data_IF_764226867952
#
_entry.id   IF_764226867952
#
_cell.length_a   1.000
_cell.length_b   1.000
_cell.length_c   1.000
_cell.angle_alpha   90.00
_cell.angle_beta   90.00
_cell.angle_gamma   90.00
#
_symmetry.space_group_name_H-M   'P 1'
#
loop_
_entity.id
_entity.type
_entity.pdbx_description
1 polymer ?
#
# COMPACT_ATOMS: atom_id res chain seq x y z
N UNK A 1 8.99 47.41 85.54
CA UNK A 1 8.38 46.01 84.62
C UNK A 1 8.86 46.58 83.46
N UNK A 2 9.30 46.52 82.66
CA UNK A 2 9.69 46.47 81.32
C UNK A 2 9.03 46.33 80.05
N UNK A 3 8.17 47.05 79.05
CA UNK A 3 7.63 45.86 78.11
C UNK A 3 8.40 45.86 77.07
N UNK A 4 9.60 46.41 76.70
CA UNK A 4 10.55 45.68 75.64
C UNK A 4 11.09 44.12 75.69
N UNK A 5 10.93 43.41 76.29
CA UNK A 5 11.31 42.20 75.76
C UNK A 5 10.74 41.01 75.45
N UNK A 6 8.96 41.68 75.75
CA UNK A 6 7.95 40.91 74.74
C UNK A 6 8.07 41.32 73.33
N UNK A 7 8.43 42.47 72.43
CA UNK A 7 8.13 42.74 71.55
C UNK A 7 9.64 42.12 70.78
N UNK A 8 11.02 41.75 70.95
CA UNK A 8 11.64 41.23 70.34
C UNK A 8 11.48 39.67 70.24
N UNK A 9 11.15 39.27 70.99
CA UNK A 9 10.79 37.15 71.23
C UNK A 9 9.37 37.02 69.84
N UNK A 10 8.62 38.14 69.84
CA UNK A 10 7.46 38.01 68.41
C UNK A 10 8.16 38.73 67.29
N UNK A 11 9.12 39.49 67.23
CA UNK A 11 9.79 39.57 65.99
C UNK A 11 10.42 38.74 65.41
N UNK A 12 11.50 38.02 66.07
CA UNK A 12 12.48 36.91 65.82
C UNK A 12 11.63 35.76 65.69
N UNK A 13 10.91 35.55 65.90
CA UNK A 13 9.81 34.25 65.51
C UNK A 13 8.98 34.26 64.63
N UNK A 14 8.29 35.46 63.94
CA UNK A 14 8.21 36.25 62.79
C UNK A 14 8.96 35.70 61.85
N UNK A 15 10.37 36.31 62.00
CA UNK A 15 11.16 36.08 60.74
C UNK A 15 11.66 34.88 60.18
N UNK A 16 11.73 33.91 61.63
CA UNK A 16 12.24 32.43 61.24
C UNK A 16 11.32 31.70 61.02
N UNK A 17 9.46 32.20 60.99
CA UNK A 17 9.05 31.04 60.41
C UNK A 17 8.25 32.03 58.99
N UNK A 18 8.94 32.99 58.60
CA UNK A 18 9.16 33.36 57.22
C UNK A 18 9.63 32.89 56.57
N UNK A 19 11.37 32.68 56.82
CA UNK A 19 12.52 32.26 56.13
C UNK A 19 12.27 30.87 56.13
N UNK A 20 11.77 29.91 57.13
CA UNK A 20 11.44 29.01 56.76
C UNK A 20 10.34 28.36 55.91
N UNK A 21 9.43 28.90 56.07
CA UNK A 21 8.78 28.67 54.98
C UNK A 21 8.63 29.09 53.54
N UNK A 22 9.51 30.18 52.89
CA UNK A 22 10.26 30.67 51.72
C UNK A 22 11.21 29.63 52.04
N UNK A 23 11.45 28.89 52.28
CA UNK A 23 13.06 27.72 51.80
C UNK A 23 11.76 26.42 51.90
N UNK A 24 11.45 26.20 52.63
CA UNK A 24 10.91 25.22 52.11
C UNK A 24 9.48 25.22 51.23
N UNK A 25 9.09 26.57 50.92
CA UNK A 25 8.37 26.53 49.51
C UNK A 25 8.99 26.32 48.20
N UNK A 26 10.37 27.00 48.20
CA UNK A 26 11.11 26.71 47.19
C UNK A 26 11.92 25.19 46.85
N UNK A 27 11.82 24.82 47.94
CA UNK A 27 12.34 23.26 47.55
C UNK A 27 11.09 22.14 47.32
N UNK A 28 9.57 22.27 47.35
CA UNK A 28 8.76 21.68 47.55
C UNK A 28 8.65 22.49 45.49
N UNK A 29 8.44 24.10 45.45
CA UNK A 29 8.05 24.35 44.32
C UNK A 29 9.32 23.52 43.29
N UNK A 30 10.68 23.57 43.30
CA UNK A 30 11.38 22.99 42.78
C UNK A 30 11.57 21.84 41.95
N UNK A 31 10.60 21.18 43.24
CA UNK A 31 10.12 19.50 42.79
C UNK A 31 9.18 19.12 42.00
N UNK A 32 7.86 20.07 42.55
CA UNK A 32 6.79 20.40 41.44
C UNK A 32 7.30 20.82 39.64
N UNK A 33 7.78 21.91 40.09
CA UNK A 33 8.47 22.48 38.65
C UNK A 33 9.00 20.92 37.86
N UNK A 34 10.29 20.36 38.13
CA UNK A 34 10.85 19.04 37.69
C UNK A 34 10.05 17.75 37.40
N UNK A 35 8.98 17.85 38.15
CA UNK A 35 7.75 16.77 37.61
C UNK A 35 6.93 16.99 36.91
N UNK A 36 6.59 18.43 36.57
CA UNK A 36 5.59 19.45 35.37
C UNK A 36 6.72 19.30 34.27
N UNK A 37 8.01 19.65 34.25
CA UNK A 37 8.65 19.54 32.88
C UNK A 37 8.87 18.02 32.84
N UNK A 38 9.21 16.87 33.28
CA UNK A 38 9.01 15.45 33.39
C UNK A 38 7.57 14.95 32.31
N UNK A 39 6.55 15.51 33.17
CA UNK A 39 5.51 14.93 32.56
C UNK A 39 5.20 15.82 31.37
N UNK A 40 5.53 17.15 30.90
CA UNK A 40 5.49 17.79 29.89
C UNK A 40 6.23 17.11 28.77
N UNK A 41 7.53 17.08 29.20
CA UNK A 41 8.11 15.88 27.78
C UNK A 41 7.84 14.63 27.62
N UNK A 42 7.39 14.13 28.43
CA UNK A 42 6.46 12.85 28.28
C UNK A 42 5.01 12.65 27.41
N UNK A 43 4.85 13.76 27.90
CA UNK A 43 3.06 14.42 26.91
C UNK A 43 4.11 14.75 25.20
N UNK A 44 4.96 15.17 25.45
CA UNK A 44 5.31 16.12 24.30
C UNK A 44 6.26 14.70 23.39
N UNK A 45 6.46 13.73 23.88
CA UNK A 45 7.52 12.22 23.31
C UNK A 45 5.80 11.42 23.05
N UNK A 46 5.21 11.60 23.63
CA UNK A 46 3.71 10.38 23.38
C UNK A 46 3.20 11.59 22.54
N UNK A 47 2.71 12.18 22.45
CA UNK A 47 2.45 13.04 20.83
C UNK A 47 2.94 12.85 19.97
N UNK A 48 4.34 13.41 19.53
CA UNK A 48 5.17 12.83 18.73
C UNK A 48 4.98 11.59 18.39
N UNK A 49 5.24 10.25 19.11
CA UNK A 49 5.30 9.20 18.81
C UNK A 49 3.43 8.66 18.07
N UNK A 50 2.54 9.68 18.50
CA UNK A 50 1.22 9.62 18.00
C UNK A 50 1.22 9.80 16.61
N UNK A 51 1.93 10.82 16.36
CA UNK A 51 1.99 11.94 14.94
C UNK A 51 2.61 10.93 14.02
N UNK A 52 3.98 10.11 14.55
CA UNK A 52 4.34 9.38 13.64
C UNK A 52 3.52 8.03 13.24
N UNK A 53 2.69 7.23 14.30
CA UNK A 53 1.97 6.25 14.32
C UNK A 53 1.23 6.56 12.77
N UNK A 54 0.80 7.90 13.09
CA UNK A 54 -0.69 8.66 11.87
C UNK A 54 0.03 8.50 10.81
N UNK A 55 0.88 9.44 10.53
CA UNK A 55 2.04 9.30 9.42
C UNK A 55 1.93 7.33 8.89
N UNK A 56 2.77 6.60 9.49
CA UNK A 56 3.11 5.25 9.19
C UNK A 56 1.68 4.30 8.43
N UNK A 57 0.63 4.72 9.88
CA UNK A 57 -0.66 4.27 9.00
C UNK A 57 -1.25 4.45 7.81
N UNK A 58 -0.81 6.24 7.60
CA UNK A 58 -1.70 6.69 6.45
C UNK A 58 -0.38 6.13 5.07
N UNK A 59 0.66 6.61 5.28
CA UNK A 59 1.76 5.36 4.18
C UNK A 59 1.18 4.05 3.88
N UNK A 60 1.13 3.17 5.02
CA UNK A 60 1.19 2.05 5.02
C UNK A 60 -0.73 1.68 3.71
N UNK A 61 -1.48 2.69 4.71
CA UNK A 61 -3.01 2.75 3.81
C UNK A 61 -2.89 3.03 2.00
N UNK A 62 -1.97 4.50 2.11
CA UNK A 62 -1.93 4.27 0.43
C UNK A 62 -0.86 3.60 -0.14
N UNK A 63 0.26 2.53 0.48
CA UNK A 63 0.97 1.60 -0.15
C UNK A 63 -0.22 0.80 -0.51
N UNK A 64 -0.42 0.37 0.72
CA UNK A 64 -1.63 -1.03 -0.14
C UNK A 64 -2.91 -0.55 -1.19
N UNK A 65 -3.44 0.64 -1.07
CA UNK A 65 -4.26 0.85 -2.33
C UNK A 65 -3.53 0.94 -3.45
N UNK A 66 -2.46 1.41 -3.94
CA UNK A 66 -1.28 1.25 -4.62
C UNK A 66 -1.16 -0.15 -5.14
N UNK A 67 -1.10 -0.70 -3.82
CA UNK A 67 -0.83 -2.25 -4.94
C UNK A 67 -1.37 -2.48 -5.20
N UNK A 68 -3.18 -2.92 -4.21
CA UNK A 68 -4.35 -3.26 -5.15
C UNK A 68 -4.81 -2.68 -6.11
N UNK A 69 -4.37 -1.71 -6.46
CA UNK A 69 -5.12 -1.16 -7.92
C UNK A 69 -3.49 -1.73 -8.80
N UNK A 70 -2.51 -1.62 -8.52
CA UNK A 70 -1.13 -2.19 -9.48
C UNK A 70 -1.54 -3.75 -9.82
N UNK A 71 -2.36 -4.59 -8.66
CA UNK A 71 -2.45 -5.86 -8.93
C UNK A 71 -3.49 -5.89 -9.80
N UNK A 72 -4.90 -5.22 -9.77
CA UNK A 72 -5.83 -5.32 -10.57
C UNK A 72 -5.24 -4.87 -11.75
N UNK A 73 -4.51 -4.27 -12.09
CA UNK A 73 -4.20 -3.69 -13.31
C UNK A 73 -3.41 -5.20 -14.01
N UNK A 74 -2.75 -5.73 -13.55
CA UNK A 74 -1.88 -6.58 -13.71
C UNK A 74 -3.03 -7.98 -14.35
N UNK A 75 -3.99 -8.42 -12.89
CA UNK A 75 -4.70 -9.23 -13.68
C UNK A 75 -5.50 -8.97 -15.08
N UNK A 76 -5.93 -7.42 -15.42
CA UNK A 76 -6.76 -7.43 -16.00
C UNK A 76 -6.05 -7.72 -17.91
N UNK A 77 -4.68 -7.34 -17.00
CA UNK A 77 -3.40 -7.01 -18.39
C UNK A 77 -3.36 -8.74 -18.92
N UNK A 78 -3.20 -9.87 -18.16
CA UNK A 78 -3.11 -11.10 -18.11
C UNK A 78 -4.21 -11.62 -18.88
N UNK A 79 -5.31 -11.22 -17.89
CA UNK A 79 -6.76 -12.18 -18.91
C UNK A 79 -6.94 -11.51 -20.11
N UNK A 80 -6.22 -10.14 -20.86
CA UNK A 80 -6.19 -9.78 -22.08
C UNK A 80 -5.23 -10.38 -23.12
N UNK A 81 -4.14 -10.75 -22.20
CA UNK A 81 -3.15 -11.76 -22.97
C UNK A 81 -3.37 -12.90 -23.46
N UNK A 82 -3.95 -13.68 -22.30
CA UNK A 82 -4.92 -14.91 -22.42
C UNK A 82 -5.77 -14.87 -23.42
N UNK A 83 -6.48 -14.18 -23.28
CA UNK A 83 -7.63 -13.94 -24.51
C UNK A 83 -6.72 -13.96 -25.88
N UNK A 84 -6.25 -13.27 -25.72
CA UNK A 84 -5.32 -13.23 -27.12
C UNK A 84 -5.03 -14.22 -27.56
N UNK A 85 -3.80 -15.05 -26.54
CA UNK A 85 -3.41 -16.30 -27.01
C UNK A 85 -4.32 -17.23 -27.60
N UNK A 86 -5.44 -17.33 -26.75
CA UNK A 86 -6.51 -18.19 -27.03
C UNK A 86 -7.06 -18.40 -28.65
N UNK A 87 -7.39 -16.88 -29.18
CA UNK A 87 -7.71 -16.62 -30.51
C UNK A 87 -6.51 -16.64 -31.47
N UNK A 88 -5.41 -16.71 -31.14
CA UNK A 88 -4.26 -17.09 -31.79
C UNK A 88 -3.83 -18.53 -32.32
N UNK A 89 -4.39 -19.26 -31.08
CA UNK A 89 -4.38 -20.64 -31.15
C UNK A 89 -5.01 -21.08 -32.13
N UNK A 90 -5.97 -21.06 -31.92
CA UNK A 90 -7.49 -21.04 -33.06
C UNK A 90 -7.43 -21.07 -33.83
N UNK A 91 -6.66 -19.77 -34.48
CA UNK A 91 -7.01 -19.37 -35.99
C UNK A 91 -5.84 -20.09 -36.49
N UNK A 92 -4.44 -20.22 -35.58
CA UNK A 92 -3.26 -20.97 -35.71
C UNK A 92 -3.83 -22.43 -36.52
N UNK A 93 -4.77 -23.40 -35.37
CA UNK A 93 -5.04 -24.31 -35.55
C UNK A 93 -6.13 -24.49 -37.21
N UNK A 94 -7.61 -23.04 -37.15
CA UNK A 94 -7.45 -22.96 -38.58
C UNK A 94 -6.83 -23.44 -39.63
N UNK A 95 -5.85 -21.85 -39.93
CA UNK A 95 -5.36 -22.33 -40.78
C UNK A 95 -4.02 -23.52 -40.85
N UNK A 96 -3.56 -24.32 -40.36
CA UNK A 96 -3.29 -25.38 -39.97
C UNK A 96 -3.89 -26.88 -41.10
N UNK A 97 -4.99 -26.66 -40.44
CA UNK A 97 -6.35 -27.27 -41.08
C UNK A 97 -6.71 -27.18 -42.64
N UNK A 98 -6.76 -25.97 -42.81
CA UNK A 98 -6.95 -25.32 -44.15
C UNK A 98 -5.82 -25.62 -44.84
N UNK A 99 -4.34 -25.66 -44.37
CA UNK A 99 -3.49 -25.61 -45.31
C UNK A 99 -3.09 -27.33 -45.63
N UNK A 100 -3.10 -28.33 -44.27
CA UNK A 100 -3.36 -29.31 -44.82
C UNK A 100 -4.38 -30.80 -45.85
N UNK A 101 -5.52 -29.38 -46.13
CA UNK A 101 -6.71 -29.90 -46.94
C UNK A 101 -6.02 -29.17 -48.40
N UNK A 102 -5.62 -28.06 -48.63
CA UNK A 102 -5.26 -27.31 -49.57
C UNK A 102 -3.61 -28.20 -50.44
N UNK A 103 -2.65 -29.32 -49.49
CA UNK A 103 -1.68 -30.59 -49.56
C UNK A 103 -2.51 -31.30 -50.22
N UNK A 104 -3.46 -31.74 -49.72
CA UNK A 104 -4.01 -32.95 -49.98
C UNK A 104 -4.76 -33.04 -51.04
N UNK A 105 -4.96 -31.73 -51.56
CA UNK A 105 -6.11 -31.36 -52.96
C UNK A 105 -4.81 -31.42 -53.96
N UNK A 106 -4.16 -30.65 -53.63
CA UNK A 106 -2.64 -30.71 -54.78
C UNK A 106 -2.18 -32.27 -54.81
N UNK A 107 -2.36 -32.65 -53.86
CA UNK A 107 -1.89 -34.22 -54.12
C UNK A 107 -2.68 -34.76 -54.66
N UNK A 108 -3.67 -34.93 -54.80
CA UNK A 108 -5.16 -35.69 -56.13
C UNK A 108 -4.92 -34.82 -56.52
N UNK A 109 -5.22 -33.95 -57.14
CA UNK A 109 -4.62 -33.41 -58.66
C UNK A 109 -3.61 -33.79 -59.42
N UNK A 110 -2.57 -33.92 -58.59
CA UNK A 110 -1.26 -34.21 -59.29
C UNK A 110 -1.69 -35.74 -59.88
N UNK A 111 -2.33 -36.64 -59.34
CA UNK A 111 -2.86 -38.14 -59.45
C UNK A 111 -3.83 -37.85 -60.36
N UNK A 112 -4.75 -37.35 -60.86
CA UNK A 112 -5.60 -36.60 -61.51
C UNK A 112 -5.10 -36.81 -62.88
N UNK A 113 -3.93 -35.85 -63.03
CA UNK A 113 -3.05 -35.07 -63.96
C UNK A 113 -2.11 -36.36 -64.59
N UNK A 114 -1.83 -37.46 -63.47
CA UNK A 114 -1.07 -38.13 -63.87
C UNK A 114 -1.73 -39.39 -65.02
N UNK A 115 -2.53 -39.47 -64.65
CA UNK A 115 -4.12 -40.47 -65.01
C UNK A 115 -4.82 -40.20 -65.83
N UNK A 116 -4.61 -39.18 -66.49
CA UNK A 116 -5.68 -38.30 -67.59
C UNK A 116 -6.74 -38.08 -67.37
N UNK A 117 -7.45 -38.34 -65.62
CA UNK A 117 -8.66 -37.81 -65.42
C UNK A 117 -9.19 -36.24 -65.10
N UNK A 118 -10.28 -36.13 -65.25
CA UNK A 118 -10.63 -34.47 -64.75
C UNK A 118 -10.61 -34.18 -63.57
N UNK A 119 -10.08 -33.15 -63.39
CA UNK A 119 -9.45 -32.50 -62.24
C UNK A 119 -10.68 -32.80 -60.90
N UNK A 120 -10.29 -33.12 -59.43
CA UNK A 120 -10.93 -33.17 -58.34
C UNK A 120 -11.82 -31.54 -58.35
N UNK A 121 -13.23 -31.58 -57.95
CA UNK A 121 -13.52 -30.40 -57.75
C UNK A 121 -12.74 -30.02 -56.08
N UNK A 122 -12.40 -28.50 -56.11
CA UNK A 122 -12.12 -27.96 -55.25
C UNK A 122 -12.94 -28.07 -53.93
N UNK A 123 -12.60 -27.88 -52.67
CA UNK A 123 -13.44 -27.69 -51.47
C UNK A 123 -13.23 -26.70 -50.79
N UNK A 124 -14.33 -26.01 -51.58
CA UNK A 124 -14.65 -24.86 -51.31
C UNK A 124 -15.22 -24.43 -49.76
N UNK A 125 -14.49 -23.37 -48.91
CA UNK A 125 -14.74 -22.94 -47.68
C UNK A 125 -16.50 -22.95 -47.50
N UNK A 126 -17.35 -23.28 -46.40
CA UNK A 126 -18.70 -22.97 -46.73
C UNK A 126 -18.97 -21.70 -46.42
N UNK A 127 -20.16 -21.60 -47.26
CA UNK A 127 -20.62 -20.30 -48.00
C UNK A 127 -20.15 -19.49 -49.03
N UNK A 128 -19.11 -20.21 -49.50
CA UNK A 128 -18.58 -19.79 -50.72
C UNK A 128 -18.84 -20.36 -52.08
N UNK A 129 -20.22 -20.07 -52.16
CA UNK A 129 -20.69 -21.21 -53.43
C UNK A 129 -20.30 -20.06 -54.80
N UNK A 130 -19.84 -20.66 -56.25
CA UNK A 130 -20.02 -19.93 -57.06
C UNK A 130 -21.38 -19.06 -57.52
#
# INVERSE_FOLDING_TARGET
MTPEILGGLIGLGATLLTVGGVALGHVLSSRVQRRATEVQAVANKKSNEHQMIDQLQEEVGRLSQELTRRGGNLDERLERVDRRNDQLTEELTERTVERDKLRQYAHDLRGHIFDGEPPPPPEWPEGVTK
#
